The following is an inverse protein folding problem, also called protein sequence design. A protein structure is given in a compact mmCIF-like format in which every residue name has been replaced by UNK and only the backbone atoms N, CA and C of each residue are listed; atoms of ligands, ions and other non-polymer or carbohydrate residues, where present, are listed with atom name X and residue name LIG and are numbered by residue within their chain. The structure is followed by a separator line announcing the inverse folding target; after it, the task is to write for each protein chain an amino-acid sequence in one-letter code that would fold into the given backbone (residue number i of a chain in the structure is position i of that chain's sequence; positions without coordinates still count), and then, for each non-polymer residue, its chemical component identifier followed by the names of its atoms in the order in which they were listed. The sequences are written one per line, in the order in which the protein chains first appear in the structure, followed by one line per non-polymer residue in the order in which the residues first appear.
data_IF_657065647423
#
_entry.id   IF_657065647423
#
_cell.length_a   1.000
_cell.length_b   1.000
_cell.length_c   1.000
_cell.angle_alpha   90.00
_cell.angle_beta   90.00
_cell.angle_gamma   90.00
#
_symmetry.space_group_name_H-M   'P 1'
#
loop_
_entity.id
_entity.type
_entity.pdbx_description
1 polymer ?
#
# COMPACT_ATOMS: atom_id res chain seq x y z
N UNK A 1 62.58 -33.05 -14.14
CA UNK A 1 61.79 -31.48 -13.62
C UNK A 1 60.24 -31.34 -13.33
N UNK A 2 59.35 -31.72 -14.88
CA UNK A 2 58.21 -31.43 -15.28
C UNK A 2 56.90 -31.96 -14.70
N UNK A 3 57.24 -33.31 -13.69
CA UNK A 3 56.15 -34.10 -12.90
C UNK A 3 55.74 -33.25 -11.67
N UNK A 4 56.87 -32.62 -11.20
CA UNK A 4 56.22 -32.29 -10.00
C UNK A 4 55.59 -30.97 -10.32
N UNK A 5 55.95 -30.32 -11.05
CA UNK A 5 55.12 -29.04 -11.21
C UNK A 5 53.61 -29.62 -11.31
N UNK A 6 53.43 -30.16 -12.36
CA UNK A 6 52.06 -30.86 -12.61
C UNK A 6 51.28 -30.97 -11.35
N UNK A 7 51.89 -32.07 -10.75
CA UNK A 7 51.42 -32.34 -8.94
C UNK A 7 50.86 -31.34 -8.13
N UNK A 8 51.84 -30.15 -7.95
CA UNK A 8 51.80 -28.63 -7.72
C UNK A 8 51.07 -28.01 -8.27
N UNK A 9 51.05 -28.05 -9.35
CA UNK A 9 50.00 -27.27 -10.04
C UNK A 9 48.18 -27.51 -9.54
N UNK A 10 48.35 -29.52 -9.81
CA UNK A 10 46.83 -29.37 -9.91
C UNK A 10 46.45 -29.77 -8.01
N UNK A 11 47.45 -29.20 -7.42
CA UNK A 11 47.14 -29.75 -5.71
C UNK A 11 46.88 -28.17 -5.44
N UNK A 12 47.59 -27.06 -5.79
CA UNK A 12 47.09 -25.42 -5.83
C UNK A 12 45.58 -25.50 -6.75
N UNK A 13 45.54 -26.19 -7.60
CA UNK A 13 44.01 -26.23 -8.18
C UNK A 13 42.88 -26.57 -7.49
N UNK A 14 43.16 -27.83 -6.57
CA UNK A 14 42.11 -28.22 -5.73
C UNK A 14 41.91 -27.35 -4.83
N UNK A 15 42.98 -27.07 -3.93
CA UNK A 15 43.18 -26.04 -2.86
C UNK A 15 41.97 -24.63 -3.28
N UNK A 16 42.44 -24.17 -4.48
CA UNK A 16 41.34 -22.70 -5.17
C UNK A 16 40.13 -23.12 -4.96
N UNK A 17 39.53 -24.32 -5.18
CA UNK A 17 38.56 -25.13 -5.89
C UNK A 17 37.73 -25.16 -4.55
N UNK A 18 38.33 -25.60 -3.43
CA UNK A 18 37.71 -25.47 -2.17
C UNK A 18 37.26 -24.66 -1.55
N UNK A 19 38.60 -23.29 -1.30
CA UNK A 19 38.24 -22.06 -0.97
C UNK A 19 37.32 -21.51 -1.46
N UNK A 20 36.61 -21.84 -2.82
CA UNK A 20 35.90 -20.72 -3.79
C UNK A 20 34.58 -21.35 -3.48
N UNK A 21 34.26 -22.64 -2.47
CA UNK A 21 33.32 -22.58 -1.55
C UNK A 21 32.59 -22.36 -0.72
N UNK A 22 33.79 -22.06 0.34
CA UNK A 22 33.86 -21.42 1.68
C UNK A 22 33.51 -19.71 1.16
N UNK A 23 33.18 -19.30 0.49
CA UNK A 23 32.81 -17.81 -0.03
C UNK A 23 31.50 -18.02 0.16
N UNK A 24 30.47 -18.46 -0.01
CA UNK A 24 29.20 -18.80 -0.36
C UNK A 24 28.66 -17.60 1.34
N UNK A 25 29.01 -16.44 1.61
CA UNK A 25 28.95 -15.88 2.34
C UNK A 25 27.26 -15.85 2.53
N UNK A 26 27.40 -16.85 3.90
CA UNK A 26 25.72 -17.05 4.14
C UNK A 26 25.12 -15.33 4.39
N UNK A 27 24.17 -15.02 3.42
CA UNK A 27 23.23 -13.51 3.44
C UNK A 27 22.48 -14.82 4.61
N UNK A 28 22.79 -13.94 5.85
CA UNK A 28 21.78 -14.18 7.33
C UNK A 28 20.57 -13.02 6.47
N UNK A 29 19.76 -13.70 5.59
CA UNK A 29 18.67 -13.23 6.07
C UNK A 29 17.44 -13.42 7.05
N UNK A 30 17.69 -12.01 7.89
CA UNK A 30 16.87 -12.02 8.90
C UNK A 30 15.43 -12.22 8.65
N UNK A 31 14.81 -12.80 9.42
CA UNK A 31 13.23 -13.22 9.09
C UNK A 31 13.05 -11.77 9.78
N UNK A 32 12.37 -10.96 9.74
CA UNK A 32 11.59 -10.28 10.17
C UNK A 32 10.74 -10.94 11.09
N UNK A 33 10.71 -10.70 12.21
CA UNK A 33 10.24 -11.49 13.17
C UNK A 33 8.67 -10.68 13.32
N UNK A 34 6.95 -11.35 12.72
CA UNK A 34 5.97 -11.15 12.98
C UNK A 34 5.84 -10.76 14.47
N UNK A 35 6.19 -9.70 14.87
CA UNK A 35 5.90 -9.11 16.12
C UNK A 35 4.23 -8.92 16.05
N UNK A 36 3.35 -9.86 16.65
CA UNK A 36 1.91 -9.69 16.93
C UNK A 36 1.85 -8.59 18.28
N UNK A 37 2.02 -7.35 17.76
CA UNK A 37 1.93 -5.85 18.40
C UNK A 37 0.25 -6.37 19.26
N UNK A 38 0.07 -5.73 20.55
CA UNK A 38 -1.39 -5.44 20.33
C UNK A 38 -2.40 -4.78 19.62
N UNK A 39 -3.49 -4.78 19.61
CA UNK A 39 -4.64 -3.83 17.90
C UNK A 39 -4.08 -2.45 18.46
N UNK A 40 -3.66 -2.01 16.99
CA UNK A 40 -3.39 -0.57 16.88
C UNK A 40 -4.35 -0.07 16.21
N UNK A 41 -5.48 1.41 17.35
CA UNK A 41 -6.05 1.85 17.05
C UNK A 41 -5.43 2.73 15.50
N UNK A 42 -6.57 2.77 14.88
CA UNK A 42 -6.47 3.73 13.56
C UNK A 42 -6.69 5.29 13.46
N UNK A 43 -8.07 5.20 14.37
CA UNK A 43 -8.41 6.30 14.71
C UNK A 43 -9.76 6.12 15.76
N UNK A 44 -9.89 7.08 16.55
CA UNK A 44 -10.98 7.24 17.85
C UNK A 44 -12.38 8.36 16.57
N UNK A 45 -12.91 6.78 15.90
CA UNK A 45 -14.57 8.21 15.13
C UNK A 45 -15.36 8.48 16.37
N UNK A 46 -15.19 8.52 17.71
CA UNK A 46 -16.02 9.05 18.79
C UNK A 46 -17.87 8.52 18.56
N UNK A 47 -18.53 9.61 17.85
CA UNK A 47 -19.99 9.35 17.89
C UNK A 47 -20.15 8.85 15.98
N UNK A 48 -19.04 8.88 15.33
CA UNK A 48 -19.20 8.77 14.01
C UNK A 48 -18.83 7.15 13.86
N UNK A 49 -20.01 6.58 12.38
CA UNK A 49 -19.81 5.44 12.31
C UNK A 49 -18.72 4.96 11.25
N UNK A 50 -17.77 4.84 11.76
CA UNK A 50 -16.68 4.21 10.44
C UNK A 50 -16.52 2.41 10.17
N UNK A 51 -16.72 2.44 8.64
CA UNK A 51 -17.04 1.25 8.39
C UNK A 51 -16.46 0.72 6.96
N UNK A 52 -16.66 -0.59 6.33
CA UNK A 52 -15.78 -0.88 5.39
C UNK A 52 -14.79 -0.30 4.70
N UNK A 53 -13.73 -0.79 5.44
CA UNK A 53 -12.58 -0.82 5.21
C UNK A 53 -11.86 -1.29 4.20
N UNK A 54 -11.02 -0.78 3.17
CA UNK A 54 -9.94 -1.40 2.21
C UNK A 54 -8.21 -0.84 3.41
N UNK A 55 -7.91 -1.92 3.07
CA UNK A 55 -6.17 -2.10 3.34
C UNK A 55 -5.14 -2.11 2.37
N UNK A 56 -4.22 -1.61 1.85
CA UNK A 56 -3.05 -2.11 1.10
C UNK A 56 -1.95 -1.58 1.99
N UNK A 57 -0.88 -2.35 1.63
CA UNK A 57 0.89 -1.68 1.97
C UNK A 57 1.89 -1.10 0.59
N UNK A 58 2.45 -0.16 0.93
CA UNK A 58 3.80 0.25 -0.06
C UNK A 58 4.91 0.05 -0.31
N UNK A 59 5.55 0.23 -0.90
CA UNK A 59 7.13 -0.73 -0.93
C UNK A 59 7.75 -0.31 0.28
N UNK A 60 7.64 0.04 1.10
CA UNK A 60 8.05 0.87 2.36
C UNK A 60 7.44 0.09 3.70
N UNK A 61 6.27 -1.05 3.58
CA UNK A 61 5.67 -1.58 4.15
C UNK A 61 4.93 -0.78 5.22
N UNK A 62 4.62 0.56 4.65
CA UNK A 62 3.53 1.84 5.14
C UNK A 62 2.24 1.11 5.08
N UNK A 63 1.14 1.37 6.06
CA UNK A 63 -0.23 0.43 5.71
C UNK A 63 -0.89 2.10 5.74
N UNK A 64 -1.56 1.59 3.85
CA UNK A 64 -2.68 2.39 3.74
C UNK A 64 -3.72 1.69 4.42
N UNK A 65 -5.04 2.60 4.97
CA UNK A 65 -6.54 2.41 5.43
C UNK A 65 -7.01 3.43 5.13
N UNK A 66 -8.36 2.50 4.02
CA UNK A 66 -9.49 3.81 3.44
C UNK A 66 -10.75 3.24 3.88
N UNK A 67 -11.58 4.15 4.43
CA UNK A 67 -12.74 3.70 5.14
C UNK A 67 -13.77 4.75 4.83
N UNK A 68 -15.34 4.37 5.00
CA UNK A 68 -16.95 5.35 5.05
C UNK A 68 -16.68 5.47 6.53
N UNK A 69 -16.72 7.18 6.63
CA UNK A 69 -17.74 7.44 7.75
C UNK A 69 -19.02 7.72 7.84
N UNK A 70 -19.36 7.36 8.13
CA UNK A 70 -20.89 7.15 8.07
C UNK A 70 -21.77 6.92 6.64
N UNK A 71 -21.04 6.48 6.10
CA UNK A 71 -21.26 6.39 4.78
C UNK A 71 -21.52 7.40 3.98
N UNK A 72 -20.84 8.51 3.80
CA UNK A 72 -20.62 10.35 3.58
C UNK A 72 -19.54 10.73 2.85
N UNK A 73 -18.32 9.87 3.46
CA UNK A 73 -17.10 10.66 3.06
C UNK A 73 -16.14 9.04 3.08
N UNK A 74 -15.21 9.30 1.82
CA UNK A 74 -13.93 8.54 2.20
C UNK A 74 -13.18 8.86 3.15
N UNK A 75 -12.24 8.49 4.38
CA UNK A 75 -11.29 8.69 5.14
C UNK A 75 -10.22 7.95 4.75
N UNK A 76 -8.94 8.42 4.66
CA UNK A 76 -7.28 7.77 4.46
C UNK A 76 -7.03 7.80 5.65
N UNK A 77 -5.69 6.68 6.42
CA UNK A 77 -4.83 7.24 7.15
C UNK A 77 -3.58 6.78 6.62
N UNK A 78 -2.32 6.70 7.07
CA UNK A 78 -1.31 5.91 6.23
C UNK A 78 -0.43 5.49 7.58
N UNK A 79 -0.01 4.81 8.20
CA UNK A 79 0.72 4.26 9.27
C UNK A 79 2.12 3.44 9.03
N UNK A 80 3.15 3.87 9.72
CA UNK A 80 3.95 2.98 9.53
C UNK A 80 4.05 1.53 9.74
N UNK A 81 5.63 0.62 9.42
CA UNK A 81 5.73 -0.33 9.68
C UNK A 81 5.61 -0.83 11.12
N UNK A 82 5.83 0.24 12.12
CA UNK A 82 5.87 0.25 13.27
C UNK A 82 4.54 0.44 14.05
N UNK A 83 3.47 1.00 13.53
CA UNK A 83 2.56 1.44 14.25
C UNK A 83 2.14 2.51 14.28
N UNK A 84 3.40 3.51 13.68
CA UNK A 84 3.04 4.87 13.88
C UNK A 84 2.07 5.78 13.00
N UNK A 85 1.21 6.45 13.58
CA UNK A 85 0.52 7.43 12.69
C UNK A 85 1.05 7.94 11.77
N UNK A 86 1.09 8.37 10.28
CA UNK A 86 2.31 9.22 9.42
C UNK A 86 1.09 10.55 9.14
N UNK A 87 0.43 10.13 8.52
CA UNK A 87 -1.45 10.29 8.27
C UNK A 87 -2.27 10.09 9.09
N UNK A 88 -2.93 10.81 9.91
CA UNK A 88 -4.16 11.05 10.57
C UNK A 88 -5.41 10.96 9.81
N UNK A 89 -6.29 10.11 10.35
CA UNK A 89 -7.75 10.20 9.23
C UNK A 89 -8.09 12.05 8.68
N UNK A 90 -7.81 11.40 7.28
CA UNK A 90 -7.83 13.16 6.47
C UNK A 90 -9.23 12.56 5.30
N UNK A 91 -10.19 13.36 5.12
CA UNK A 91 -10.68 13.02 4.43
C UNK A 91 -10.27 13.02 2.69
N UNK A 92 -10.87 12.53 2.02
CA UNK A 92 -10.23 12.28 0.36
C UNK A 92 -11.35 12.28 -0.21
N UNK A 93 -12.45 12.47 -0.12
CA UNK A 93 -13.65 12.83 -1.20
C UNK A 93 -13.64 14.52 -1.16
N UNK A 94 -13.71 14.62 -2.13
CA UNK A 94 -14.68 15.89 -2.62
C UNK A 94 -16.04 16.49 -1.63
N UNK A 95 -16.20 17.87 -1.42
CA UNK A 95 -17.46 18.36 -0.52
C UNK A 95 -18.30 17.82 -1.65
N UNK A 96 -19.45 17.42 -0.89
CA UNK A 96 -20.92 17.15 -2.07
C UNK A 96 -21.82 15.85 -0.95
N UNK A 97 -22.61 15.79 -1.81
CA UNK A 97 -24.02 14.91 -1.28
C UNK A 97 -23.50 13.41 -1.67
N UNK A 98 -22.81 12.56 -1.17
CA UNK A 98 -22.73 11.00 -1.72
C UNK A 98 -23.39 10.21 -0.70
N UNK A 99 -23.16 8.99 -0.96
CA UNK A 99 -23.67 7.88 -0.25
C UNK A 99 -22.56 6.54 -0.65
N UNK A 100 -21.48 6.82 0.00
CA UNK A 100 -20.97 5.58 -0.05
C UNK A 100 -20.56 4.71 0.09
N UNK A 101 -19.89 3.66 -0.69
CA UNK A 101 -19.89 2.04 -0.15
C UNK A 101 -18.70 1.55 -0.89
N UNK A 102 -18.41 0.56 -0.20
CA UNK A 102 -17.86 -0.53 -1.08
C UNK A 102 -16.29 0.17 -1.46
N UNK A 103 -15.45 0.83 -0.63
CA UNK A 103 -14.09 0.71 -1.18
C UNK A 103 -13.65 -0.25 -1.67
N UNK A 104 -12.41 -0.26 -2.61
CA UNK A 104 -11.53 -0.91 -2.75
C UNK A 104 -10.16 -0.61 -3.05
N UNK A 105 -8.97 -0.51 -2.81
CA UNK A 105 -7.37 0.12 -2.67
C UNK A 105 -6.91 -0.79 -2.95
N UNK A 106 -6.18 -0.44 -4.22
CA UNK A 106 -4.04 -1.18 -4.97
C UNK A 106 -3.25 0.18 -4.39
N UNK A 107 -1.99 -0.08 -4.48
CA UNK A 107 -0.85 0.49 -4.35
C UNK A 107 -0.24 0.14 -5.35
N UNK A 108 0.20 1.05 -6.11
CA UNK A 108 1.05 0.74 -7.43
C UNK A 108 2.41 0.66 -7.47
N UNK A 109 3.12 0.56 -7.80
CA UNK A 109 4.78 0.55 -8.31
C UNK A 109 5.64 1.74 -7.71
N UNK A 110 4.52 2.68 -7.74
CA UNK A 110 5.70 4.07 -7.58
C UNK A 110 4.91 4.22 -6.61
N UNK A 111 4.01 3.68 -5.33
CA UNK A 111 3.48 3.59 -4.04
C UNK A 111 2.00 4.46 -4.40
N UNK A 112 1.73 5.06 -5.32
CA UNK A 112 0.47 5.70 -5.64
C UNK A 112 -1.01 4.96 -4.71
N UNK A 113 -1.63 5.28 -4.28
CA UNK A 113 -2.90 4.37 -4.02
C UNK A 113 -4.07 5.27 -4.53
N UNK A 114 -4.65 3.76 -5.49
CA UNK A 114 -5.83 3.95 -6.13
C UNK A 114 -6.79 3.26 -5.58
N UNK A 115 -7.98 4.13 -5.45
CA UNK A 115 -8.82 3.80 -4.76
C UNK A 115 -10.23 3.70 -5.51
N UNK A 116 -10.88 2.87 -5.39
CA UNK A 116 -12.45 2.84 -6.37
C UNK A 116 -13.77 2.29 -5.48
N UNK A 117 -14.52 2.79 -5.69
CA UNK A 117 -16.03 3.10 -4.56
C UNK A 117 -17.08 3.18 -5.45
N UNK A 118 -17.92 2.46 -4.59
CA UNK A 118 -19.72 3.46 -5.66
C UNK A 118 -20.54 4.38 -4.55
N UNK A 119 -20.59 5.53 -5.32
CA UNK A 119 -21.49 6.47 -4.98
C UNK A 119 -23.45 6.16 -5.54
N UNK A 120 -23.48 6.06 -4.29
CA UNK A 120 -25.21 5.55 -4.56
C UNK A 120 -26.19 7.02 -4.42
N UNK A 121 -25.65 8.04 -4.44
CA UNK A 121 -26.20 9.54 -4.17
C UNK A 121 -26.67 9.85 -5.64
N UNK A 122 -28.41 9.64 -5.86
CA UNK A 122 -28.63 9.71 -7.23
C UNK A 122 -28.95 8.80 -8.08
N UNK A 123 -28.12 8.51 -8.79
CA UNK A 123 -28.16 7.77 -10.01
C UNK A 123 -26.44 6.60 -9.83
N UNK A 124 -26.32 5.40 -9.30
CA UNK A 124 -25.63 4.35 -9.29
C UNK A 124 -24.06 5.15 -9.89
N UNK A 125 -23.21 5.73 -9.52
CA UNK A 125 -21.52 5.66 -10.04
C UNK A 125 -20.70 4.87 -9.58
N UNK A 126 -20.04 4.20 -10.16
CA UNK A 126 -18.06 3.86 -9.94
C UNK A 126 -17.58 5.25 -9.76
N UNK A 127 -16.61 5.34 -8.83
CA UNK A 127 -15.70 6.68 -8.70
C UNK A 127 -14.52 5.85 -8.38
N UNK A 128 -13.67 6.83 -8.76
CA UNK A 128 -11.94 6.33 -8.35
C UNK A 128 -11.33 8.01 -8.34
N UNK A 129 -10.51 7.79 -7.28
CA UNK A 129 -9.63 8.72 -6.89
C UNK A 129 -7.71 7.97 -6.91
N UNK A 130 -6.89 8.53 -7.26
CA UNK A 130 -5.92 7.95 -6.72
C UNK A 130 -4.94 9.52 -5.90
N UNK A 131 -4.29 8.72 -4.86
CA UNK A 131 -3.60 9.42 -3.82
C UNK A 131 -1.57 9.30 -3.53
N UNK A 132 -0.93 10.69 -3.77
CA UNK A 132 0.05 10.45 -3.34
C UNK A 132 0.45 11.08 -2.50
N UNK A 133 0.23 10.22 -1.17
CA UNK A 133 0.27 10.41 0.25
C UNK A 133 2.23 11.07 0.57
N UNK A 134 3.24 10.76 -0.12
CA UNK A 134 3.90 11.71 -0.09
C UNK A 134 4.65 13.12 -0.06
N UNK A 135 3.44 13.61 -0.82
CA UNK A 135 3.35 15.07 -0.53
C UNK A 135 2.43 15.68 0.82
N UNK A 136 2.36 15.24 1.78
CA UNK A 136 2.27 15.60 3.25
C UNK A 136 3.47 15.40 3.70
N UNK A 137 3.07 16.43 5.29
CA UNK A 137 4.49 16.57 5.77
C UNK A 137 5.02 15.42 6.70
N UNK A 138 4.25 14.39 6.46
CA UNK A 138 4.27 13.02 7.31
C UNK A 138 4.44 12.85 9.14
N UNK A 139 3.53 14.10 9.39
CA UNK A 139 4.28 14.40 10.89
C UNK A 139 3.34 13.67 12.00
N UNK A 140 2.13 12.69 11.32
CA UNK A 140 1.41 12.55 12.13
C UNK A 140 -0.10 12.59 11.96
N UNK A 141 -0.07 14.30 12.05
CA UNK A 141 -1.39 14.47 11.70
C UNK A 141 -2.34 14.41 10.31
N UNK A 142 -3.66 14.82 10.38
CA UNK A 142 -4.36 15.02 9.30
C UNK A 142 -3.47 15.96 8.19
N UNK A 143 -3.88 15.22 7.02
CA UNK A 143 -3.31 16.12 5.90
C UNK A 143 -4.56 16.94 5.43
N UNK A 144 -4.77 17.43 3.94
CA UNK A 144 -5.85 17.84 3.66
C UNK A 144 -5.65 17.31 1.91
N UNK A 145 -7.13 16.85 1.46
CA UNK A 145 -7.48 15.97 0.05
C UNK A 145 -6.54 16.84 -1.04
N UNK A 146 -6.68 18.23 -0.98
CA UNK A 146 -5.64 18.72 -2.10
C UNK A 146 -4.15 18.36 -1.89
N UNK A 147 -3.83 18.20 -1.20
CA UNK A 147 -2.46 17.78 -0.69
C UNK A 147 -1.95 16.54 -1.19
N UNK A 148 -2.89 15.68 -0.55
CA UNK A 148 -2.73 14.61 -1.23
C UNK A 148 -2.70 13.45 -2.13
N UNK A 149 -4.26 14.27 -2.76
CA UNK A 149 -4.39 13.77 -3.93
C UNK A 149 -3.71 14.02 -5.48
N UNK A 150 -3.88 13.25 -6.20
CA UNK A 150 -2.96 12.95 -7.77
C UNK A 150 -4.22 13.14 -8.35
N UNK A 151 -4.59 12.04 -8.55
CA UNK A 151 -6.20 12.38 -9.19
C UNK A 151 -7.18 12.52 -8.90
N UNK A 152 -8.20 13.85 -8.83
CA UNK A 152 -9.35 14.61 -8.26
C UNK A 152 -10.72 13.16 -8.89
N UNK A 153 -11.57 13.21 -7.60
CA UNK A 153 -12.44 12.57 -7.86
C UNK A 153 -13.51 12.04 -9.17
N UNK A 154 -13.34 10.57 -9.86
CA UNK A 154 -13.26 10.70 -11.21
C UNK A 154 -14.53 9.51 -11.24
N UNK A 155 -15.51 10.15 -12.15
CA UNK A 155 -16.89 9.10 -12.74
C UNK A 155 -16.38 8.23 -13.76
N UNK A 156 -16.26 6.86 -13.11
CA UNK A 156 -15.57 6.12 -13.99
C UNK A 156 -16.62 5.01 -14.91
N UNK A 157 -18.13 5.34 -14.18
CA UNK A 157 -19.63 4.73 -15.36
C UNK A 157 -20.34 5.16 -14.09
N UNK A 158 -21.58 6.12 -14.83
CA UNK A 158 -22.61 6.32 -14.17
C UNK A 158 -23.92 5.59 -15.12
N UNK A 159 -24.76 4.94 -13.88
CA UNK A 159 -26.14 4.00 -14.67
C UNK A 159 -27.15 4.41 -13.67
N UNK A 160 -28.36 4.19 -14.36
CA UNK A 160 -29.68 3.68 -13.12
C UNK A 160 -30.21 2.87 -12.46
N UNK A 161 -29.30 1.55 -13.10
CA UNK A 161 -28.87 0.34 -12.86
C UNK A 161 -28.20 0.46 -11.33
N UNK A 162 -28.11 -1.08 -10.41
CA UNK A 162 -27.49 -1.00 -9.29
C UNK A 162 -26.04 -0.96 -9.90
N UNK A 163 -24.85 -0.63 -9.52
CA UNK A 163 -23.48 -0.46 -9.40
C UNK A 163 -23.09 -0.85 -8.30
N UNK A 164 -22.08 -1.71 -7.58
CA UNK A 164 -22.13 -1.82 -6.13
C UNK A 164 -20.53 -3.04 -6.03
N UNK A 165 -19.84 -3.24 -5.09
CA UNK A 165 -18.59 -3.57 -4.78
C UNK A 165 -18.26 -3.45 -6.35
N UNK A 166 -17.23 -2.38 -6.62
CA UNK A 166 -16.19 -2.38 -7.34
C UNK A 166 -14.55 -2.82 -6.81
N UNK A 167 -14.03 -3.54 -7.74
CA UNK A 167 -12.80 -3.89 -7.27
C UNK A 167 -11.67 -3.15 -8.50
N UNK A 168 -10.59 -3.05 -8.04
CA UNK A 168 -9.33 -2.63 -8.52
C UNK A 168 -8.20 -3.78 -8.30
N UNK A 169 -7.46 -4.14 -9.79
CA UNK A 169 -6.50 -4.67 -9.67
C UNK A 169 -5.06 -3.84 -10.29
N UNK A 170 -3.88 -3.96 -10.47
CA UNK A 170 -2.60 -3.60 -11.26
C UNK A 170 -2.27 -4.82 -12.04
N UNK A 171 -2.39 -4.83 -13.64
CA UNK A 171 -1.71 -5.53 -14.19
C UNK A 171 -0.31 -5.77 -14.17
N UNK A 172 0.66 -6.98 -14.95
CA UNK A 172 2.37 -7.00 -15.02
C UNK A 172 2.32 -5.20 -15.40
N UNK A 173 2.10 -4.55 -16.06
CA UNK A 173 2.88 -3.39 -16.70
C UNK A 173 2.12 -1.77 -15.83
N UNK A 174 1.97 -2.31 -14.55
CA UNK A 174 1.42 -1.42 -13.78
C UNK A 174 0.64 -0.12 -13.90
N UNK A 175 -0.54 -1.11 -14.70
CA UNK A 175 -1.72 -0.18 -15.06
C UNK A 175 -2.80 -0.76 -14.43
N UNK A 176 -3.97 0.30 -13.65
CA UNK A 176 -4.98 -0.34 -12.96
C UNK A 176 -6.28 0.32 -14.00
#
# INVERSE_FOLDING_TARGET
MNQKIKSVSLASIMVLSVMSSLLIASVSVSASTVVITEAIQIVDGGTSSDQQAAVGSDSSGNVHVVWTRNNLHLYYSMISPRGETLIDATQITNSGLHKIWHPDLVVDEYDRIHVVWADKAGQHAIMYTALSPWAAPMDGMASDDGTITAIDDSIISRRSQNRDWPALDIDSQNNV
#
